data_IF_573906359050
#
_entry.id   IF_573906359050
#
_cell.length_a   1.000
_cell.length_b   1.000
_cell.length_c   1.000
_cell.angle_alpha   90.00
_cell.angle_beta   90.00
_cell.angle_gamma   90.00
#
_symmetry.space_group_name_H-M   'P 1'
#
loop_
_entity.id
_entity.type
_entity.pdbx_description
1 polymer ?
#
# COMPACT_ATOMS: atom_id res chain seq x y z
N UNK A 1 22.24 2.36 -17.36
CA UNK A 1 21.15 1.39 -16.18
C UNK A 1 22.32 0.51 -15.88
N UNK A 2 22.55 0.10 -14.21
CA UNK A 2 23.59 -1.49 -14.00
C UNK A 2 22.25 -2.19 -13.88
N UNK A 3 22.48 -3.51 -14.02
CA UNK A 3 21.52 -4.63 -13.90
C UNK A 3 22.22 -4.66 -12.33
N UNK A 4 20.20 -5.32 -11.77
CA UNK A 4 20.29 -5.60 -10.58
C UNK A 4 20.15 -6.53 -10.09
N UNK A 5 20.65 -7.86 -9.72
CA UNK A 5 20.05 -9.38 -9.70
C UNK A 5 19.93 -9.13 -8.19
N UNK A 6 18.81 -10.41 -8.02
CA UNK A 6 18.51 -10.37 -6.41
C UNK A 6 17.24 -11.79 -6.44
N UNK A 7 17.95 -12.31 -5.43
CA UNK A 7 16.54 -13.68 -5.65
C UNK A 7 15.61 -13.85 -4.89
N UNK A 8 14.94 -14.13 -5.76
CA UNK A 8 13.22 -14.26 -5.01
C UNK A 8 12.53 -15.82 -5.56
N UNK A 9 11.76 -16.12 -4.41
CA UNK A 9 11.20 -16.94 -4.59
C UNK A 9 10.03 -17.40 -5.69
N UNK A 10 10.38 -18.70 -5.81
CA UNK A 10 9.76 -18.84 -7.51
C UNK A 10 8.24 -18.96 -7.48
N UNK A 11 7.74 -19.02 -6.57
CA UNK A 11 5.91 -18.90 -6.57
C UNK A 11 5.50 -17.50 -6.26
N UNK A 12 6.30 -16.54 -5.69
CA UNK A 12 6.27 -14.89 -5.58
C UNK A 12 6.32 -14.87 -6.85
N UNK A 13 7.69 -14.59 -7.27
CA UNK A 13 7.93 -14.21 -8.60
C UNK A 13 6.39 -14.41 -9.80
N UNK A 14 6.27 -15.82 -9.76
CA UNK A 14 5.62 -16.57 -10.85
C UNK A 14 3.99 -15.92 -10.38
N UNK A 15 3.79 -15.13 -9.20
CA UNK A 15 2.32 -14.85 -9.01
C UNK A 15 2.67 -12.91 -9.63
N UNK A 16 3.25 -12.73 -8.76
CA UNK A 16 3.99 -10.80 -8.94
C UNK A 16 4.00 -10.88 -10.47
N UNK A 17 4.53 -11.83 -11.60
CA UNK A 17 4.34 -11.63 -12.49
C UNK A 17 3.44 -11.61 -13.50
N UNK A 18 2.56 -12.74 -12.93
CA UNK A 18 1.30 -12.51 -13.38
C UNK A 18 0.27 -11.48 -13.22
N UNK A 19 0.20 -10.95 -11.90
CA UNK A 19 -0.68 -10.12 -11.81
C UNK A 19 0.28 -8.83 -12.36
N UNK A 20 1.00 -8.41 -12.93
CA UNK A 20 1.64 -7.35 -13.44
C UNK A 20 1.09 -7.34 -14.76
N UNK A 21 0.68 -8.40 -15.70
CA UNK A 21 0.56 -9.18 -17.25
C UNK A 21 -0.93 -8.78 -17.05
N UNK A 22 -1.70 -9.21 -15.99
CA UNK A 22 -2.95 -9.10 -16.06
C UNK A 22 -3.51 -7.74 -15.80
N UNK A 23 -2.72 -6.56 -15.41
CA UNK A 23 -2.65 -5.27 -15.14
C UNK A 23 -2.23 -4.40 -16.56
N UNK A 24 -1.15 -4.81 -16.95
CA UNK A 24 -0.72 -3.87 -18.42
C UNK A 24 0.69 -3.36 -17.23
N UNK A 25 0.87 -3.61 -16.01
CA UNK A 25 2.18 -2.99 -15.61
C UNK A 25 3.10 -4.04 -15.99
N UNK A 26 4.98 -2.49 -15.99
CA UNK A 26 5.60 -3.27 -15.81
C UNK A 26 6.11 -3.45 -14.71
N UNK A 27 6.51 -4.58 -14.67
CA UNK A 27 7.44 -5.12 -13.30
C UNK A 27 8.01 -4.18 -12.77
N UNK A 28 9.55 -4.14 -13.91
CA UNK A 28 10.68 -3.35 -13.16
C UNK A 28 10.17 -1.77 -12.83
N UNK A 29 9.56 -1.55 -13.43
CA UNK A 29 8.53 -0.58 -12.98
C UNK A 29 7.71 -0.20 -11.02
N UNK A 30 6.86 -1.90 -11.28
CA UNK A 30 6.39 -1.66 -9.98
C UNK A 30 7.48 -2.20 -9.34
N UNK A 31 8.59 -2.55 -8.78
CA UNK A 31 9.36 -2.95 -7.95
C UNK A 31 10.03 -2.03 -7.98
N UNK A 32 10.32 -0.85 -8.64
CA UNK A 32 11.06 0.48 -8.59
C UNK A 32 10.35 1.28 -7.20
N UNK A 33 8.44 1.22 -7.61
CA UNK A 33 7.83 2.31 -7.58
C UNK A 33 7.81 1.17 -5.69
N UNK A 34 7.90 -0.09 -5.81
CA UNK A 34 7.88 -0.52 -3.95
C UNK A 34 9.15 -0.26 -3.32
N UNK A 35 10.12 -0.37 -4.02
CA UNK A 35 11.75 0.27 -3.43
C UNK A 35 11.56 1.80 -2.77
N UNK A 36 11.10 2.53 -3.59
CA UNK A 36 10.44 4.06 -3.23
C UNK A 36 10.08 4.16 -2.57
N UNK A 37 8.71 3.66 -2.42
CA UNK A 37 7.69 3.36 -1.24
C UNK A 37 8.04 2.68 0.20
N UNK A 38 9.01 2.02 -0.01
CA UNK A 38 9.47 1.45 1.01
C UNK A 38 10.68 2.61 1.87
N UNK A 39 11.23 3.30 1.24
CA UNK A 39 12.27 4.36 1.31
C UNK A 39 11.55 5.70 2.04
N UNK A 40 10.51 5.99 1.17
CA UNK A 40 9.34 7.00 1.74
C UNK A 40 8.66 7.17 2.84
N UNK A 41 8.27 6.41 2.91
CA UNK A 41 7.44 5.52 4.23
C UNK A 41 8.42 5.19 5.05
N UNK A 42 8.96 6.84 5.86
CA UNK A 42 9.45 5.99 6.97
C UNK A 42 9.26 5.05 7.93
N UNK A 43 9.74 3.97 8.52
CA UNK A 43 9.02 3.16 9.58
C UNK A 43 8.34 3.58 10.71
N UNK A 44 8.68 5.05 10.96
CA UNK A 44 8.38 6.25 12.29
C UNK A 44 6.60 6.22 11.46
N UNK A 45 6.70 6.48 10.15
CA UNK A 45 5.22 7.35 9.59
C UNK A 45 4.28 5.55 9.22
N UNK A 46 5.04 4.29 8.77
CA UNK A 46 4.11 3.38 9.10
C UNK A 46 3.83 2.79 10.23
N UNK A 47 4.63 3.07 11.58
CA UNK A 47 4.15 3.23 13.09
C UNK A 47 2.57 4.03 13.35
N UNK A 48 2.72 5.66 13.15
CA UNK A 48 1.59 6.06 13.47
C UNK A 48 1.15 6.01 12.28
N UNK A 49 0.78 5.80 10.96
CA UNK A 49 -0.39 5.43 10.62
C UNK A 49 -1.08 4.50 10.80
N UNK A 50 -0.18 3.13 11.30
CA UNK A 50 -0.49 1.93 12.06
C UNK A 50 -1.68 2.62 13.40
N UNK A 51 -0.79 3.27 14.12
CA UNK A 51 -2.33 3.78 15.36
C UNK A 51 -3.27 4.60 15.53
N UNK A 52 -2.79 5.18 13.99
CA UNK A 52 -4.11 6.04 13.81
C UNK A 52 -4.80 4.95 13.15
N UNK A 53 -4.82 4.15 12.16
CA UNK A 53 -5.75 3.10 12.18
C UNK A 53 -6.38 2.09 13.20
N UNK A 54 -5.39 2.02 14.05
CA UNK A 54 -5.50 1.14 15.59
C UNK A 54 -6.96 2.26 16.39
N UNK A 55 -6.77 3.21 16.25
CA UNK A 55 -7.52 4.35 16.86
C UNK A 55 -8.94 4.34 16.59
N UNK A 56 -8.77 4.11 15.02
CA UNK A 56 -10.21 4.43 14.12
C UNK A 56 -10.88 3.00 14.54
N UNK A 57 -10.28 1.94 14.36
CA UNK A 57 -10.63 0.80 15.05
C UNK A 57 -11.67 0.28 16.25
N UNK A 58 -10.77 0.83 17.02
CA UNK A 58 -11.07 1.33 18.64
C UNK A 58 -12.33 2.10 18.66
N UNK A 59 -12.64 2.99 18.48
CA UNK A 59 -13.41 4.08 17.98
C UNK A 59 -15.14 3.71 17.77
N UNK A 60 -15.89 4.32 18.63
CA UNK A 60 -17.38 3.81 18.46
C UNK A 60 -18.15 4.45 17.26
N UNK A 61 -17.56 4.44 15.81
CA UNK A 61 -18.13 5.22 14.76
C UNK A 61 -19.72 5.10 14.72
N UNK A 62 -20.18 6.38 14.38
CA UNK A 62 -21.63 6.57 14.38
C UNK A 62 -21.52 6.06 13.11
N UNK A 63 -22.66 5.33 12.44
CA UNK A 63 -22.80 5.44 10.81
C UNK A 63 -23.66 6.31 10.33
N UNK A 64 -23.19 6.87 9.60
CA UNK A 64 -23.77 8.49 9.00
C UNK A 64 -24.18 8.27 7.46
N UNK A 65 -25.36 7.82 6.86
CA UNK A 65 -26.15 7.71 5.95
C UNK A 65 -25.82 8.95 5.07
N UNK A 66 -25.53 10.14 5.44
CA UNK A 66 -25.19 11.48 5.15
C UNK A 66 -24.48 12.48 5.69
N UNK A 67 -23.29 12.43 5.15
CA UNK A 67 -22.25 13.63 5.86
C UNK A 67 -22.77 14.91 5.87
N UNK A 68 -23.38 15.63 5.06
CA UNK A 68 -23.36 16.72 4.98
C UNK A 68 -24.68 16.94 5.60
N UNK A 69 -25.59 16.26 5.57
CA UNK A 69 -26.96 16.36 6.60
C UNK A 69 -26.69 16.49 8.20
N UNK A 70 -25.40 16.12 8.55
CA UNK A 70 -25.00 16.14 9.93
C UNK A 70 -24.31 16.84 10.05
N UNK A 71 -23.27 17.28 9.55
CA UNK A 71 -22.35 18.65 9.94
C UNK A 71 -22.15 19.85 9.34
N UNK A 72 -23.58 20.00 8.77
CA UNK A 72 -23.39 21.83 7.58
C UNK A 72 -24.58 21.62 7.41
N UNK A 73 -25.13 22.81 9.08
CA UNK A 73 -26.64 23.15 9.30
C UNK A 73 -26.03 24.61 9.37
#
# INVERSE_FOLDING_TARGET
MVLKTFNIDKQAYDLFSKFCRENGISMSKQIEIFIKCQIEEEPKIRKEYLDRLDKIRKGNFVKVADFKKRYLS
#
